data_IF_557937096916
#
_entry.id   IF_557937096916
#
_cell.length_a   1.000
_cell.length_b   1.000
_cell.length_c   1.000
_cell.angle_alpha   90.00
_cell.angle_beta   90.00
_cell.angle_gamma   90.00
#
_symmetry.space_group_name_H-M   'P 1'
#
loop_
_entity.id
_entity.type
_entity.pdbx_description
1 polymer ?
#
# COMPACT_ATOMS: atom_id res chain seq x y z
N UNK A 1 -3.37 26.56 37.42
CA UNK A 1 -2.33 26.27 37.25
C UNK A 1 -1.51 26.24 36.33
N UNK A 2 -0.38 27.07 36.50
CA UNK A 2 0.28 27.51 36.02
C UNK A 2 1.23 25.88 34.93
N UNK A 3 1.32 25.29 34.42
CA UNK A 3 2.37 23.96 33.88
C UNK A 3 3.43 24.52 33.69
N UNK A 4 4.59 24.57 34.36
CA UNK A 4 6.33 24.90 34.40
C UNK A 4 6.28 23.72 33.03
N UNK A 5 6.54 24.21 31.60
CA UNK A 5 7.27 23.43 30.51
C UNK A 5 8.71 22.67 30.94
N UNK A 6 8.40 21.36 30.89
CA UNK A 6 9.55 20.51 31.41
C UNK A 6 9.81 19.94 29.67
N UNK A 7 11.10 19.28 29.65
CA UNK A 7 11.92 18.79 28.18
C UNK A 7 11.45 19.72 26.92
N UNK A 8 11.02 21.30 26.99
CA UNK A 8 10.80 22.32 25.71
C UNK A 8 11.88 22.43 24.92
N UNK A 9 13.45 22.38 26.15
CA UNK A 9 14.76 23.07 26.10
C UNK A 9 14.46 24.47 25.54
N UNK A 10 13.94 25.14 25.15
CA UNK A 10 13.41 27.00 25.39
C UNK A 10 12.97 26.85 23.78
N UNK A 11 12.32 26.05 23.40
CA UNK A 11 11.91 25.59 22.45
C UNK A 11 10.48 25.60 22.13
N UNK A 12 9.94 26.36 21.65
CA UNK A 12 8.06 26.69 21.82
C UNK A 12 7.50 25.70 21.41
N UNK A 13 7.94 25.06 19.80
CA UNK A 13 7.59 24.15 18.99
C UNK A 13 7.49 22.53 19.59
N UNK A 14 8.23 22.63 21.11
CA UNK A 14 8.50 21.08 21.91
C UNK A 14 7.64 21.42 22.72
N UNK A 15 6.46 22.57 23.50
CA UNK A 15 5.94 22.62 24.26
C UNK A 15 4.78 21.79 23.96
N UNK A 16 4.27 21.31 22.77
CA UNK A 16 3.56 20.63 22.27
C UNK A 16 3.60 18.87 22.19
N UNK A 17 4.90 18.57 22.82
CA UNK A 17 5.86 17.34 22.56
C UNK A 17 5.97 17.00 21.43
N UNK A 18 6.77 15.74 21.17
CA UNK A 18 7.32 15.75 19.23
C UNK A 18 6.12 14.83 19.16
N UNK A 19 5.55 15.02 17.72
CA UNK A 19 4.65 14.60 17.09
C UNK A 19 5.05 13.17 17.25
N UNK A 20 3.97 12.09 17.13
CA UNK A 20 3.84 10.68 17.66
C UNK A 20 4.19 10.01 15.86
N UNK A 21 3.85 10.78 14.56
CA UNK A 21 4.52 10.41 13.11
C UNK A 21 6.08 10.71 13.09
N UNK A 22 6.29 11.93 13.10
CA UNK A 22 7.78 12.47 13.72
C UNK A 22 9.00 11.50 13.96
N UNK A 23 8.32 10.46 15.04
CA UNK A 23 9.29 9.63 15.72
C UNK A 23 9.00 8.39 15.05
N UNK A 24 7.78 7.54 14.48
CA UNK A 24 7.56 6.84 13.65
C UNK A 24 8.95 6.83 12.52
N UNK A 25 8.76 7.70 12.16
CA UNK A 25 9.37 7.95 10.06
C UNK A 25 11.02 8.31 10.72
N UNK A 26 11.42 9.16 11.93
CA UNK A 26 12.45 8.70 12.03
C UNK A 26 12.95 7.52 12.37
N UNK A 27 12.78 6.63 13.38
CA UNK A 27 13.06 5.74 13.72
C UNK A 27 12.73 4.10 12.85
N UNK A 28 12.17 4.59 11.65
CA UNK A 28 12.12 3.79 10.50
C UNK A 28 13.31 3.99 9.52
N UNK A 29 13.43 5.35 9.45
CA UNK A 29 14.89 5.95 9.01
C UNK A 29 15.84 5.40 9.37
N UNK A 30 16.21 5.53 10.88
CA UNK A 30 17.52 4.80 11.75
C UNK A 30 17.81 3.66 11.42
N UNK A 31 16.86 2.72 11.55
CA UNK A 31 16.41 1.03 11.15
C UNK A 31 17.34 0.72 9.93
N UNK A 32 16.28 1.61 8.70
CA UNK A 32 16.67 1.42 7.57
C UNK A 32 18.29 1.84 7.14
N UNK A 33 18.82 2.43 7.62
CA UNK A 33 20.29 3.19 7.88
C UNK A 33 20.93 1.90 8.24
N UNK A 34 20.77 1.48 9.32
CA UNK A 34 21.42 0.88 9.83
C UNK A 34 21.17 -0.68 9.00
N UNK A 35 20.36 -0.76 9.18
CA UNK A 35 20.03 -2.39 8.02
C UNK A 35 21.04 -2.21 6.64
N UNK A 36 21.15 -0.76 5.83
CA UNK A 36 21.59 -1.02 4.64
C UNK A 36 23.18 -0.52 4.65
N UNK A 37 23.81 -0.06 6.10
CA UNK A 37 25.12 -0.30 6.45
C UNK A 37 25.91 -2.19 6.58
N UNK A 38 24.83 -2.67 7.26
CA UNK A 38 25.08 -3.87 7.55
C UNK A 38 25.46 -4.56 6.32
N UNK A 39 24.08 -4.83 5.36
CA UNK A 39 24.18 -4.90 4.12
C UNK A 39 25.50 -4.76 3.32
N UNK A 40 25.93 -3.65 3.28
CA UNK A 40 27.20 -2.98 2.46
C UNK A 40 28.79 -3.61 3.44
N UNK A 41 28.59 -3.99 4.56
CA UNK A 41 29.67 -4.95 4.99
C UNK A 41 29.89 -6.26 4.90
N UNK A 42 28.65 -6.33 4.06
CA UNK A 42 28.46 -8.65 4.61
C UNK A 42 28.76 -8.81 3.07
N UNK A 43 29.03 -8.19 2.06
CA UNK A 43 29.15 -8.19 0.46
C UNK A 43 30.48 -7.64 -0.25
N UNK A 44 31.20 -8.20 0.60
CA UNK A 44 32.69 -8.94 -0.41
C UNK A 44 32.45 -9.72 -1.61
N UNK A 45 31.63 -8.90 -2.69
CA UNK A 45 32.62 -9.40 -4.00
C UNK A 45 31.90 -10.81 -5.02
N UNK A 46 31.32 -11.12 -3.95
CA UNK A 46 30.43 -12.51 -4.81
C UNK A 46 28.34 -12.58 -5.06
N UNK A 47 28.07 -12.27 -3.66
CA UNK A 47 26.46 -12.30 -4.16
C UNK A 47 25.98 -10.74 -4.69
N UNK A 48 26.49 -9.64 -4.90
CA UNK A 48 26.16 -7.98 -5.63
C UNK A 48 26.27 -8.78 -7.43
N UNK A 49 26.78 -9.70 -7.63
CA UNK A 49 26.91 -9.94 -9.22
C UNK A 49 25.23 -11.01 -9.39
N UNK A 50 24.50 -11.56 -8.59
CA UNK A 50 23.44 -11.82 -8.94
C UNK A 50 22.49 -11.12 -8.80
N UNK A 51 22.61 -10.47 -7.60
CA UNK A 51 21.44 -9.26 -7.46
C UNK A 51 21.57 -8.04 -8.00
N UNK A 52 22.69 -7.67 -8.91
CA UNK A 52 22.71 -6.75 -9.93
C UNK A 52 22.70 -7.13 -11.14
N UNK A 53 22.28 -8.38 -11.67
CA UNK A 53 22.14 -8.70 -12.82
C UNK A 53 20.41 -8.56 -13.28
N UNK A 54 19.88 -8.87 -11.96
CA UNK A 54 18.55 -8.33 -11.57
C UNK A 54 17.95 -6.55 -11.81
N UNK A 55 19.34 -5.89 -11.67
CA UNK A 55 19.06 -4.32 -11.62
C UNK A 55 19.59 -4.23 -12.98
N UNK A 56 20.16 -4.71 -13.88
CA UNK A 56 20.73 -4.15 -15.30
C UNK A 56 20.26 -4.69 -16.15
N UNK A 57 18.72 -5.98 -15.95
CA UNK A 57 18.09 -6.49 -16.55
C UNK A 57 17.34 -4.75 -16.66
N UNK A 58 17.00 -3.91 -18.05
CA UNK A 58 16.42 -3.29 -18.50
C UNK A 58 15.32 -3.67 -18.40
N UNK A 59 14.71 -2.82 -17.49
CA UNK A 59 13.27 -3.20 -17.23
C UNK A 59 12.55 -2.36 -17.87
N UNK A 60 12.38 -2.33 -19.31
CA UNK A 60 11.61 -1.73 -20.64
C UNK A 60 10.38 -2.34 -20.10
N UNK A 61 10.08 -1.45 -18.54
CA UNK A 61 8.60 -1.47 -17.92
C UNK A 61 7.88 -0.48 -19.01
N UNK A 62 6.93 -1.59 -20.22
CA UNK A 62 6.78 -0.84 -21.71
C UNK A 62 5.16 -0.33 -20.43
N UNK A 63 5.29 0.33 -20.09
CA UNK A 63 3.94 1.34 -19.13
C UNK A 63 2.90 1.40 -19.66
N UNK A 64 2.89 1.71 -20.96
CA UNK A 64 2.01 1.64 -22.34
C UNK A 64 1.28 0.58 -22.11
N UNK A 65 2.53 -0.85 -22.54
CA UNK A 65 1.80 -1.93 -22.75
C UNK A 65 0.82 -2.46 -20.99
N UNK A 66 1.62 -2.23 -20.37
CA UNK A 66 0.61 -2.72 -18.72
C UNK A 66 -0.64 -2.00 -18.87
N UNK A 67 -0.55 -0.41 -19.34
CA UNK A 67 -1.85 0.41 -19.15
C UNK A 67 -2.81 -0.41 -20.41
N UNK A 68 -2.57 -0.47 -21.44
CA UNK A 68 -3.49 -1.31 -22.09
C UNK A 68 -3.52 -2.45 -22.51
N UNK A 69 -2.86 -3.60 -21.38
CA UNK A 69 -3.84 -5.04 -20.93
C UNK A 69 -4.52 -4.84 -20.17
N UNK A 70 -4.66 -3.76 -18.97
CA UNK A 70 -5.17 -3.58 -17.98
C UNK A 70 -6.68 -2.89 -18.95
N UNK A 71 -6.84 -1.91 -19.59
CA UNK A 71 -7.80 -1.35 -20.11
C UNK A 71 -8.01 -1.84 -21.29
N UNK A 72 -7.54 -3.80 -21.22
CA UNK A 72 -8.06 -4.76 -22.47
C UNK A 72 -8.72 -5.15 -21.93
N UNK A 73 -9.12 -5.27 -20.29
CA UNK A 73 -10.26 -6.21 -19.33
C UNK A 73 -10.71 -5.01 -18.71
N UNK A 74 -12.14 -4.46 -19.41
CA UNK A 74 -12.41 -3.35 -18.82
C UNK A 74 -13.70 -4.24 -17.74
N UNK A 75 -14.31 -4.70 -17.89
CA UNK A 75 -15.05 -5.74 -17.33
C UNK A 75 -14.68 -6.46 -15.94
N UNK A 76 -13.51 -6.76 -15.84
CA UNK A 76 -12.79 -7.71 -14.50
C UNK A 76 -12.24 -6.28 -13.82
N UNK A 77 -11.62 -4.84 -14.43
CA UNK A 77 -10.98 -3.72 -13.71
C UNK A 77 -12.25 -3.28 -13.13
N UNK A 78 -13.58 -3.04 -13.77
CA UNK A 78 -14.69 -2.63 -13.24
C UNK A 78 -15.45 -3.67 -12.17
N UNK A 79 -15.72 -4.42 -12.26
CA UNK A 79 -15.87 -5.56 -11.20
C UNK A 79 -14.98 -5.54 -9.81
N UNK A 80 -13.86 -5.38 -10.11
CA UNK A 80 -12.81 -5.75 -8.92
C UNK A 80 -13.01 -4.36 -8.38
N UNK A 81 -12.80 -3.58 -9.09
CA UNK A 81 -13.02 -1.60 -8.17
C UNK A 81 -14.47 -1.65 -7.43
N UNK A 82 -15.52 -2.20 -7.75
CA UNK A 82 -16.72 -1.72 -7.51
C UNK A 82 -16.80 -2.90 -5.82
N UNK A 83 -16.10 -4.03 -6.24
CA UNK A 83 -16.02 -4.92 -4.61
C UNK A 83 -14.80 -4.23 -3.95
N UNK A 84 -13.79 -3.30 -4.31
CA UNK A 84 -13.06 -2.56 -3.70
C UNK A 84 -13.95 -1.82 -3.07
N UNK A 85 -14.69 -0.85 -4.16
CA UNK A 85 -15.07 0.37 -2.92
C UNK A 85 -16.79 0.05 -2.08
N UNK A 86 -17.62 -1.19 -2.37
CA UNK A 86 -18.54 -1.74 -1.48
C UNK A 86 -17.70 -2.15 0.01
N UNK A 87 -16.58 -2.90 -0.56
CA UNK A 87 -16.00 -3.57 1.13
C UNK A 87 -15.12 -2.06 1.49
N UNK A 88 -14.65 -0.98 1.12
CA UNK A 88 -14.15 0.00 1.60
C UNK A 88 -15.04 0.43 2.38
N UNK A 89 -16.27 0.74 1.69
CA UNK A 89 -17.32 1.26 2.38
C UNK A 89 -17.86 1.34 3.57
N UNK A 90 -17.44 0.00 3.98
CA UNK A 90 -17.90 -1.29 5.01
C UNK A 90 -16.81 -0.73 6.64
N UNK A 91 -17.33 0.07 6.96
CA UNK A 91 -15.82 0.33 8.55
C UNK A 91 -15.34 -1.11 8.92
N UNK A 92 -13.96 -0.58 9.17
CA UNK A 92 -13.08 -2.40 9.59
C UNK A 92 -12.98 -3.26 8.37
N UNK A 93 -13.84 -3.37 7.49
CA UNK A 93 -13.57 -4.55 6.70
C UNK A 93 -12.07 -3.77 5.60
N UNK A 94 -10.64 -3.74 5.68
CA UNK A 94 -9.52 -3.25 4.94
C UNK A 94 -9.56 -3.97 3.45
N UNK A 95 -8.43 -3.47 3.19
CA UNK A 95 -8.09 -3.82 1.98
C UNK A 95 -7.75 -5.31 1.46
N UNK A 96 -7.38 -5.87 2.08
CA UNK A 96 -6.91 -7.57 2.43
C UNK A 96 -8.46 -8.20 1.91
N UNK A 97 -9.21 -8.18 2.68
CA UNK A 97 -10.52 -8.46 2.40
C UNK A 97 -10.57 -8.40 1.07
N UNK A 98 -10.89 -7.11 0.47
CA UNK A 98 -11.57 -6.90 -0.92
C UNK A 98 -10.30 -7.57 -1.87
N UNK A 99 -9.42 -7.31 -1.69
CA UNK A 99 -7.94 -8.23 -2.90
C UNK A 99 -8.11 -9.50 -2.93
N UNK A 100 -8.42 -10.32 -1.92
CA UNK A 100 -9.00 -12.17 -1.68
C UNK A 100 -10.57 -12.00 -2.34
N UNK A 101 -11.35 -11.27 -2.32
CA UNK A 101 -12.47 -11.01 -3.11
C UNK A 101 -12.72 -11.03 -4.51
N UNK A 102 -11.87 -10.15 -4.75
CA UNK A 102 -11.85 -9.46 -6.56
C UNK A 102 -10.77 -10.67 -6.99
N UNK A 103 -10.05 -11.01 -6.38
CA UNK A 103 -9.05 -12.71 -6.96
C UNK A 103 -9.94 -13.72 -7.04
N UNK A 104 -10.73 -14.09 -6.14
CA UNK A 104 -11.84 -14.98 -6.21
C UNK A 104 -12.68 -15.20 -7.17
N UNK A 105 -13.31 -13.56 -7.18
CA UNK A 105 -14.06 -13.36 -8.01
C UNK A 105 -13.81 -13.32 -9.57
N UNK A 106 -12.66 -12.73 -10.13
CA UNK A 106 -12.35 -12.74 -11.17
C UNK A 106 -11.28 -13.92 -11.41
N UNK A 107 -10.82 -14.61 -10.49
CA UNK A 107 -10.96 -16.55 -11.20
C UNK A 107 -12.11 -17.32 -11.46
N UNK A 108 -13.32 -17.02 -10.78
CA UNK A 108 -14.36 -18.15 -11.27
C UNK A 108 -15.16 -17.33 -12.22
N UNK A 109 -14.82 -15.79 -13.14
CA UNK A 109 -15.69 -15.40 -14.01
C UNK A 109 -14.45 -15.06 -15.31
N UNK A 110 -13.26 -15.97 -14.93
CA UNK A 110 -12.66 -16.49 -16.06
C UNK A 110 -12.63 -17.27 -16.64
N UNK A 111 -11.99 -17.23 -18.20
CA UNK A 111 -11.96 -18.32 -19.36
C UNK A 111 -10.80 -19.28 -18.86
N UNK A 112 -9.79 -19.22 -18.03
CA UNK A 112 -8.59 -19.39 -17.86
C UNK A 112 -8.28 -19.80 -15.94
N UNK A 113 -9.35 -20.03 -15.58
CA UNK A 113 -8.89 -20.18 -13.66
C UNK A 113 -8.02 -21.16 -13.48
N UNK A 114 -7.27 -22.02 -14.38
CA UNK A 114 -6.29 -23.17 -13.99
C UNK A 114 -4.76 -21.65 -13.81
N UNK A 115 -4.73 -21.09 -14.82
CA UNK A 115 -3.54 -20.16 -14.39
C UNK A 115 -3.67 -19.40 -13.44
N UNK A 116 -4.69 -18.84 -12.65
CA UNK A 116 -4.70 -18.27 -11.91
C UNK A 116 -3.87 -18.89 -10.47
N UNK A 117 -2.32 -17.68 -9.93
CA UNK A 117 -1.83 -18.48 -8.61
C UNK A 117 -0.33 -18.03 -9.68
N UNK A 118 -0.44 -18.07 -10.93
CA UNK A 118 1.21 -17.97 -11.87
C UNK A 118 1.56 -16.65 -11.99
N UNK A 119 0.80 -15.57 -11.98
CA UNK A 119 1.20 -14.24 -11.99
C UNK A 119 0.31 -13.98 -13.11
N UNK A 120 -0.56 -14.57 -13.58
CA UNK A 120 -1.67 -14.16 -14.70
C UNK A 120 -1.71 -12.38 -14.70
N UNK A 121 -2.19 -11.88 -15.34
CA UNK A 121 -2.48 -10.75 -15.84
C UNK A 121 -3.70 -10.05 -15.06
N UNK A 122 -5.14 -10.93 -15.20
CA UNK A 122 -5.97 -10.97 -14.92
C UNK A 122 -6.32 -11.25 -13.18
N UNK A 123 -5.13 -11.85 -12.85
CA UNK A 123 -5.35 -11.98 -11.47
C UNK A 123 -5.00 -10.69 -10.19
N UNK A 124 -3.88 -10.17 -11.55
CA UNK A 124 -2.82 -9.34 -10.61
C UNK A 124 -3.86 -7.74 -11.03
N UNK A 125 -4.57 -7.75 -12.36
CA UNK A 125 -5.59 -6.89 -12.28
C UNK A 125 -6.84 -6.28 -11.33
N UNK A 126 -7.24 -7.65 -10.90
CA UNK A 126 -8.39 -7.73 -10.01
C UNK A 126 -7.93 -7.38 -8.55
N UNK A 127 -6.52 -7.96 -8.21
CA UNK A 127 -6.03 -7.72 -6.91
C UNK A 127 -5.73 -6.22 -6.61
N UNK A 128 -5.12 -5.61 -7.58
CA UNK A 128 -4.76 -4.23 -7.31
C UNK A 128 -5.57 -3.21 -7.61
N UNK A 129 -6.83 -3.33 -8.48
CA UNK A 129 -7.88 -2.64 -8.52
C UNK A 129 -8.94 -2.96 -7.67
N UNK A 130 -9.46 -3.91 -6.80
CA UNK A 130 -10.22 -3.93 -5.30
C UNK A 130 -9.20 -3.38 -4.41
N UNK A 131 -8.22 -3.67 -4.18
CA UNK A 131 -6.98 -3.46 -3.54
C UNK A 131 -7.08 -1.42 -3.11
N UNK A 132 -6.74 -0.87 -4.30
CA UNK A 132 -6.66 0.48 -4.74
C UNK A 132 -8.17 1.11 -4.63
N UNK A 133 -9.14 0.41 -4.84
CA UNK A 133 -10.57 1.08 -4.89
C UNK A 133 -11.31 0.91 -3.23
N UNK A 134 -10.29 0.44 -2.51
CA UNK A 134 -11.01 0.18 -1.07
C UNK A 134 -10.75 1.58 -0.46
N UNK A 135 -9.13 1.80 -0.52
CA UNK A 135 -9.54 3.12 -0.23
C UNK A 135 -10.85 4.72 -0.37
N UNK A 136 -10.75 4.77 -1.96
CA UNK A 136 -11.79 5.44 -2.20
C UNK A 136 -13.05 4.93 -1.58
N UNK A 137 -13.50 4.05 -1.27
CA UNK A 137 -14.89 3.28 -0.69
C UNK A 137 -14.43 3.42 0.82
N UNK A 138 -13.46 3.90 1.22
CA UNK A 138 -13.09 4.05 2.70
C UNK A 138 -13.25 5.81 2.89
N UNK A 139 -13.31 6.78 2.08
CA UNK A 139 -13.43 7.86 1.99
C UNK A 139 -15.08 8.29 2.06
N UNK A 140 -15.86 7.60 1.11
CA UNK A 140 -17.19 8.12 1.53
C UNK A 140 -17.62 7.53 2.62
N UNK A 141 -17.70 6.76 3.22
CA UNK A 141 -17.83 6.16 4.54
C UNK A 141 -17.45 7.61 5.73
N UNK A 142 -15.90 8.20 5.77
CA UNK A 142 -15.21 8.62 6.09
C UNK A 142 -15.65 10.45 5.85
N UNK A 143 -16.31 10.68 4.74
CA UNK A 143 -16.76 11.96 4.62
C UNK A 143 -17.93 11.76 5.22
N UNK A 144 -19.04 11.24 4.75
CA UNK A 144 -20.24 10.61 4.73
C UNK A 144 -20.97 10.89 6.02
N UNK A 145 -20.43 9.90 6.97
CA UNK A 145 -20.87 9.45 8.21
C UNK A 145 -19.67 9.97 10.09
N UNK A 146 -18.67 10.24 9.27
CA UNK A 146 -17.36 10.41 9.96
C UNK A 146 -16.79 9.76 10.77
N UNK A 147 -16.85 8.35 10.29
CA UNK A 147 -16.75 7.01 11.19
C UNK A 147 -15.47 6.62 10.04
N UNK A 148 -14.19 6.70 10.47
CA UNK A 148 -12.85 6.33 9.73
C UNK A 148 -13.38 4.24 8.99
N UNK A 149 -13.52 4.88 7.89
CA UNK A 149 -13.58 3.12 6.78
C UNK A 149 -12.18 2.58 6.95
N UNK A 150 -11.13 3.27 7.02
CA UNK A 150 -9.79 2.77 7.31
C UNK A 150 -9.27 2.99 8.31
N UNK A 151 -7.95 2.56 8.86
CA UNK A 151 -6.92 2.61 10.01
C UNK A 151 -6.22 4.22 9.78
N UNK A 152 -5.42 3.96 7.90
CA UNK A 152 -5.51 5.48 8.22
C UNK A 152 -6.24 6.94 7.82
N UNK A 153 -8.00 6.71 7.14
CA UNK A 153 -8.45 7.66 7.66
C UNK A 153 -8.61 8.02 9.13
N UNK A 154 -8.29 7.13 10.23
CA UNK A 154 -8.90 7.35 11.43
C UNK A 154 -7.10 8.56 12.10
N UNK A 155 -6.34 8.33 11.22
CA UNK A 155 -4.98 9.45 11.83
C UNK A 155 -5.27 10.69 11.03
N UNK A 156 -6.20 10.46 9.72
CA UNK A 156 -6.50 12.21 9.08
C UNK A 156 -7.38 12.56 9.76
N UNK A 157 -8.09 12.42 10.75
CA UNK A 157 -9.44 13.37 11.23
C UNK A 157 -9.05 13.36 12.65
N UNK A 158 -7.89 12.88 13.29
CA UNK A 158 -7.14 12.82 14.58
C UNK A 158 -6.01 14.57 14.58
#
# INVERSE_FOLDING_TARGET
MTGVPRYTFGLYYLQAGVPFLTVLIGMFAISRLFSEIESHNIHSDDELKSKSQAVNKKFDIDLVKGLKITLSQPINLLRSSLIGTFIGAVPGAGASISNILAYDQAKKGSKHPEKFGTGIADGIIASESGNNSTAGGGMITTISLGIPGSAVGAVVLS
#
